data_IF_381392009031
#
_entry.id   IF_381392009031
#
_cell.length_a   1.000
_cell.length_b   1.000
_cell.length_c   1.000
_cell.angle_alpha   90.00
_cell.angle_beta   90.00
_cell.angle_gamma   90.00
#
_symmetry.space_group_name_H-M   'P 1'
#
loop_
_entity.id
_entity.type
_entity.pdbx_description
1 polymer ?
#
# COMPACT_ATOMS: atom_id res chain seq x y z
N UNK A 1 -1.92 34.52 43.21
CA UNK A 1 -3.29 33.70 42.87
C UNK A 1 -2.65 34.27 40.71
N UNK A 2 -2.52 32.70 40.40
CA UNK A 2 -2.05 33.06 39.02
C UNK A 2 -3.22 32.88 38.02
N UNK A 3 -3.81 33.94 37.66
CA UNK A 3 -5.13 33.49 36.44
C UNK A 3 -4.37 32.64 35.32
N UNK A 4 -4.39 31.58 35.39
CA UNK A 4 -4.25 31.26 33.37
C UNK A 4 -5.11 32.35 32.68
N UNK A 5 -4.84 33.00 31.53
CA UNK A 5 -6.08 33.04 30.41
C UNK A 5 -6.29 31.55 29.99
N UNK A 6 -7.88 31.81 29.80
CA UNK A 6 -9.15 30.87 29.38
C UNK A 6 -8.95 31.10 27.96
N UNK A 7 -8.00 30.03 27.15
CA UNK A 7 -8.63 30.77 25.74
C UNK A 7 -9.98 30.47 25.32
N UNK A 8 -10.32 31.36 23.92
CA UNK A 8 -11.88 31.37 23.47
C UNK A 8 -11.75 29.96 22.96
N UNK A 9 -13.00 29.71 23.08
CA UNK A 9 -13.16 28.24 22.10
C UNK A 9 -13.21 28.63 20.81
N UNK A 10 -12.44 27.47 20.00
CA UNK A 10 -12.25 27.71 18.25
C UNK A 10 -13.37 28.22 17.82
N UNK A 11 -13.58 29.12 16.93
CA UNK A 11 -14.47 28.81 16.08
C UNK A 11 -14.93 27.70 15.30
N UNK A 12 -16.61 27.22 14.76
CA UNK A 12 -16.42 26.46 13.62
C UNK A 12 -15.86 26.22 12.44
N UNK A 13 -15.88 26.96 11.96
CA UNK A 13 -14.26 27.53 10.70
C UNK A 13 -12.78 26.77 11.17
N UNK A 14 -12.23 27.56 12.25
CA UNK A 14 -11.28 26.76 13.13
C UNK A 14 -11.26 25.51 13.34
N UNK A 15 -12.60 24.84 13.90
CA UNK A 15 -12.38 23.34 14.17
C UNK A 15 -12.60 22.32 12.77
N UNK A 16 -12.83 22.54 11.51
CA UNK A 16 -13.40 22.55 10.57
C UNK A 16 -12.19 22.39 10.07
N UNK A 17 -10.90 23.63 9.78
CA UNK A 17 -9.54 23.55 9.00
C UNK A 17 -8.95 22.58 9.94
N UNK A 18 -9.09 22.53 11.39
CA UNK A 18 -7.97 21.25 12.55
C UNK A 18 -8.43 20.21 12.09
N UNK A 19 -9.82 19.93 11.12
CA UNK A 19 -10.38 18.14 10.97
C UNK A 19 -9.76 17.99 9.99
N UNK A 20 -9.65 19.13 8.78
CA UNK A 20 -9.02 18.34 7.46
C UNK A 20 -7.40 18.60 7.65
N UNK A 21 -6.77 19.32 8.50
CA UNK A 21 -5.41 19.31 8.56
C UNK A 21 -4.79 18.03 9.41
N UNK A 22 -5.99 17.18 10.42
CA UNK A 22 -5.67 16.01 11.12
C UNK A 22 -5.81 15.11 9.60
N UNK A 23 -6.78 14.69 9.44
CA UNK A 23 -7.20 13.56 8.10
C UNK A 23 -5.86 13.90 7.09
N UNK A 24 -5.15 15.01 6.99
CA UNK A 24 -4.37 15.15 5.81
C UNK A 24 -3.02 14.59 6.48
N UNK A 25 -2.52 14.87 7.46
CA UNK A 25 -1.50 14.37 8.40
C UNK A 25 -1.80 12.55 8.85
N UNK A 26 -2.62 12.48 8.95
CA UNK A 26 -2.89 11.03 8.79
C UNK A 26 -2.94 10.25 7.54
N UNK A 27 -3.09 11.05 6.43
CA UNK A 27 -2.71 10.75 4.85
C UNK A 27 -1.30 10.52 4.77
N UNK A 28 -0.94 11.69 5.65
CA UNK A 28 0.78 11.48 5.15
C UNK A 28 1.46 10.91 5.55
N UNK A 29 1.08 9.95 6.37
CA UNK A 29 1.66 8.97 7.18
C UNK A 29 2.02 7.78 6.10
N UNK A 30 0.50 7.42 6.14
CA UNK A 30 0.41 5.73 4.93
C UNK A 30 1.16 6.31 3.27
N UNK A 31 1.05 8.38 2.66
CA UNK A 31 1.68 8.37 1.95
C UNK A 31 3.18 7.94 1.80
N UNK A 32 3.27 7.99 3.15
CA UNK A 32 5.22 7.69 3.50
C UNK A 32 5.63 6.34 3.49
N UNK A 33 4.41 5.84 4.05
CA UNK A 33 5.00 4.22 3.77
C UNK A 33 5.38 3.84 2.34
N UNK A 34 3.99 4.65 1.72
CA UNK A 34 4.35 3.67 0.24
C UNK A 34 5.32 4.43 -0.77
N UNK A 35 5.46 5.50 -0.29
CA UNK A 35 7.16 5.97 -1.00
C UNK A 35 8.17 5.51 -0.46
N UNK A 36 8.05 4.64 0.73
CA UNK A 36 9.19 3.80 1.82
C UNK A 36 9.39 2.20 1.14
N UNK A 37 8.14 1.91 0.86
CA UNK A 37 8.30 0.42 0.92
C UNK A 37 8.82 -0.19 -0.61
N UNK A 38 9.50 -1.36 -0.27
CA UNK A 38 10.09 -1.95 -1.06
C UNK A 38 9.73 -3.30 -1.09
N UNK A 39 8.87 -3.76 -0.31
CA UNK A 39 8.30 -5.41 -0.22
C UNK A 39 6.68 -4.75 -1.53
N UNK A 40 7.03 -5.60 -2.36
CA UNK A 40 5.57 -5.83 -2.69
C UNK A 40 4.80 -6.18 -2.70
N UNK A 41 4.61 -7.03 -1.46
CA UNK A 41 3.65 -7.96 -0.92
C UNK A 41 2.98 -6.68 0.33
N UNK A 42 3.87 -6.19 0.88
CA UNK A 42 3.16 -4.94 1.76
C UNK A 42 2.34 -4.02 1.06
N UNK A 43 2.75 -3.55 -0.50
CA UNK A 43 2.27 -2.38 -1.63
C UNK A 43 0.28 -2.73 -1.47
N UNK A 44 0.27 -3.88 -1.40
CA UNK A 44 -1.07 -4.07 -1.27
C UNK A 44 -1.85 -3.09 -0.15
N UNK A 45 -1.74 -4.35 0.89
CA UNK A 45 -2.21 -3.69 1.81
C UNK A 45 -1.91 -2.17 2.78
N UNK A 46 -1.07 -1.17 1.74
CA UNK A 46 -0.73 0.03 2.17
C UNK A 46 -1.55 0.61 1.14
N UNK A 47 -1.22 0.33 0.33
CA UNK A 47 -2.57 0.80 -1.35
C UNK A 47 -4.24 0.99 -0.87
N UNK A 48 -4.95 -0.47 -0.32
CA UNK A 48 -6.00 -0.49 0.46
C UNK A 48 -6.11 0.46 1.38
N UNK A 49 -5.01 0.67 2.49
CA UNK A 49 -5.36 1.64 3.63
C UNK A 49 -5.36 2.81 2.65
N UNK A 50 -4.72 3.51 1.80
CA UNK A 50 -4.49 4.98 1.18
C UNK A 50 -6.10 4.91 0.94
N UNK A 51 -6.57 4.28 0.05
CA UNK A 51 -8.06 3.79 -0.69
C UNK A 51 -8.98 4.53 0.31
N UNK A 52 -9.04 3.58 1.74
CA UNK A 52 -10.12 3.71 2.54
C UNK A 52 -10.06 5.15 2.63
N UNK A 53 -8.80 5.21 3.20
CA UNK A 53 -9.27 6.80 4.20
C UNK A 53 -8.92 8.30 2.88
N UNK A 54 -8.67 7.55 1.61
CA UNK A 54 -9.07 9.08 0.81
C UNK A 54 -10.41 9.00 0.23
N UNK A 55 -10.92 7.98 0.13
CA UNK A 55 -12.40 7.58 -0.22
C UNK A 55 -13.50 8.32 0.84
N UNK A 56 -12.94 8.00 2.39
CA UNK A 56 -13.79 8.78 3.66
C UNK A 56 -13.40 10.27 3.80
N UNK A 57 -11.90 10.59 3.32
CA UNK A 57 -11.87 12.28 3.28
C UNK A 57 -13.08 12.90 2.12
N UNK A 58 -12.40 12.68 1.00
CA UNK A 58 -13.64 12.99 -0.54
C UNK A 58 -14.63 13.25 0.42
N UNK A 59 -15.53 11.75 1.01
CA UNK A 59 -16.71 11.78 0.82
C UNK A 59 -16.72 13.36 2.01
N UNK A 60 -16.17 13.21 2.79
CA UNK A 60 -16.26 14.42 3.72
C UNK A 60 -16.41 15.62 3.06
N UNK A 61 -15.30 15.92 1.78
CA UNK A 61 -15.36 17.25 1.34
C UNK A 61 -16.17 17.78 0.26
N UNK A 62 -16.69 16.28 -0.38
CA UNK A 62 -18.10 16.48 -1.65
C UNK A 62 -19.14 16.60 -0.86
N UNK A 63 -19.50 16.06 0.47
CA UNK A 63 -20.96 16.15 1.12
C UNK A 63 -21.49 16.88 1.32
N UNK A 64 -22.84 17.07 1.94
CA UNK A 64 -23.52 17.67 2.73
C UNK A 64 -22.87 18.67 3.80
N UNK A 65 -22.67 20.11 3.65
CA UNK A 65 -21.93 20.46 4.48
C UNK A 65 -19.84 20.70 4.17
N UNK A 66 -19.84 20.04 3.26
CA UNK A 66 -18.39 20.16 2.67
C UNK A 66 -18.08 21.46 2.21
N UNK A 67 -16.66 21.19 0.91
CA UNK A 67 -16.03 22.10 0.83
C UNK A 67 -16.89 22.60 -0.27
N UNK A 68 -17.67 22.75 -1.01
CA UNK A 68 -18.45 22.90 -2.03
C UNK A 68 -19.97 23.79 -1.59
N UNK A 69 -20.46 23.73 -0.54
CA UNK A 69 -21.04 24.25 -0.05
C UNK A 69 -20.72 25.93 0.78
N UNK A 70 -19.42 25.42 1.70
CA UNK A 70 -18.24 26.69 1.87
C UNK A 70 -18.19 27.65 1.30
N UNK A 71 -17.50 27.09 -0.41
CA UNK A 71 -16.44 27.63 -1.18
C UNK A 71 -18.00 28.75 -2.04
N UNK A 72 -19.35 27.98 -2.40
CA UNK A 72 -20.36 28.90 -2.87
C UNK A 72 -20.99 29.52 -2.30
N UNK A 73 -21.29 29.69 -1.26
CA UNK A 73 -21.47 30.72 0.16
C UNK A 73 -20.39 32.03 0.27
N UNK A 74 -18.99 31.60 0.39
CA UNK A 74 -18.15 32.48 0.82
C UNK A 74 -17.66 33.41 -0.48
N UNK A 75 -16.87 32.16 -1.29
CA UNK A 75 -16.27 32.74 -2.16
C UNK A 75 -16.29 31.89 -3.74
N UNK A 76 -17.68 32.38 -4.25
CA UNK A 76 -17.97 31.71 -5.61
C UNK A 76 -17.38 31.38 -7.11
N UNK A 77 -16.23 32.82 -7.05
CA UNK A 77 -15.45 33.08 -7.76
C UNK A 77 -13.92 31.70 -8.01
N UNK A 78 -14.51 30.96 -6.83
CA UNK A 78 -13.30 29.47 -6.79
C UNK A 78 -14.24 28.53 -7.44
N UNK A 79 -15.21 28.54 -7.12
CA UNK A 79 -15.95 26.96 -7.72
C UNK A 79 -15.29 26.00 -8.94
N UNK A 80 -14.63 26.99 -9.92
CA UNK A 80 -14.13 26.31 -11.06
C UNK A 80 -12.85 25.24 -10.25
N UNK A 81 -12.07 26.13 -9.53
CA UNK A 81 -11.17 25.64 -8.97
C UNK A 81 -11.39 24.70 -7.89
N UNK A 82 -12.07 24.54 -7.02
CA UNK A 82 -13.40 23.32 -6.24
C UNK A 82 -13.14 21.74 -6.95
N UNK A 83 -13.93 22.36 -8.58
CA UNK A 83 -14.56 21.27 -9.37
C UNK A 83 -13.31 20.78 -10.24
N UNK A 84 -12.20 21.35 -10.16
CA UNK A 84 -10.54 20.46 -10.60
C UNK A 84 -9.96 19.58 -9.13
N UNK A 85 -10.33 20.45 -8.10
CA UNK A 85 -9.77 19.53 -6.56
C UNK A 85 -10.46 18.32 -6.64
N UNK A 86 -12.27 18.17 -7.18
CA UNK A 86 -12.86 16.80 -7.28
C UNK A 86 -12.60 15.97 -8.17
N UNK A 87 -12.31 16.71 -9.77
CA UNK A 87 -11.46 15.85 -10.28
C UNK A 87 -10.41 15.19 -10.31
N UNK A 88 -9.40 15.49 -9.62
CA UNK A 88 -8.60 14.76 -9.23
C UNK A 88 -8.69 13.79 -8.11
N UNK A 89 -9.63 13.80 -6.91
CA UNK A 89 -10.04 12.68 -6.53
C UNK A 89 -10.62 12.08 -6.80
N UNK A 90 -11.15 11.82 -8.06
CA UNK A 90 -11.69 10.61 -8.51
C UNK A 90 -10.39 10.23 -9.47
N UNK A 91 -9.38 11.00 -10.14
CA UNK A 91 -8.43 10.70 -10.45
C UNK A 91 -7.21 9.84 -9.72
N UNK A 92 -7.54 9.73 -8.78
CA UNK A 92 -6.14 9.52 -7.42
C UNK A 92 -6.96 8.10 -6.91
N UNK A 93 -8.32 8.03 -6.81
CA UNK A 93 -8.88 6.89 -6.72
C UNK A 93 -8.86 5.77 -7.84
N UNK A 94 -8.93 6.34 -8.70
CA UNK A 94 -8.75 5.66 -10.12
C UNK A 94 -7.49 4.90 -10.34
N UNK A 95 -6.05 5.83 -9.83
CA UNK A 95 -4.56 5.35 -10.36
C UNK A 95 -4.75 3.90 -8.95
N UNK A 96 -5.58 4.92 -7.88
CA UNK A 96 -4.53 3.25 -6.45
C UNK A 96 -5.69 2.29 -7.06
N UNK A 97 -6.55 2.33 -7.08
CA UNK A 97 -7.29 0.82 -8.00
C UNK A 97 -6.16 0.74 -9.73
N UNK A 98 -6.21 0.78 -10.43
CA UNK A 98 -4.77 0.16 -11.39
C UNK A 98 -3.68 -0.23 -10.69
N UNK A 99 -2.87 0.72 -10.06
CA UNK A 99 -1.96 0.18 -9.15
C UNK A 99 -2.01 -1.26 -8.44
N UNK A 100 -3.29 -1.00 -7.80
CA UNK A 100 -3.50 -2.41 -6.50
C UNK A 100 -3.60 -3.38 -7.62
N UNK A 101 -4.38 -3.59 -9.43
CA UNK A 101 -4.33 -4.33 -9.84
C UNK A 101 -3.02 -4.90 -10.04
N UNK A 102 -2.37 -4.05 -10.67
CA UNK A 102 -0.96 -4.14 -11.16
C UNK A 102 0.10 -4.83 -10.06
N UNK A 103 -0.15 -4.19 -9.01
CA UNK A 103 0.49 -4.99 -8.23
C UNK A 103 -0.07 -6.51 -7.84
N UNK A 104 -1.15 -6.92 -7.73
CA UNK A 104 -1.52 -8.29 -7.91
C UNK A 104 -1.26 -9.04 -8.57
N UNK A 105 -1.54 -8.54 -10.50
CA UNK A 105 -1.00 -9.19 -11.50
C UNK A 105 0.60 -9.60 -11.34
N UNK A 106 1.52 -8.71 -10.77
CA UNK A 106 2.49 -9.12 -10.89
C UNK A 106 3.45 -10.63 -9.45
N UNK A 107 2.12 -10.69 -8.42
CA UNK A 107 2.78 -11.57 -7.09
C UNK A 107 2.36 -12.40 -7.76
N UNK A 108 0.92 -12.85 -8.89
CA UNK A 108 0.34 -13.75 -9.07
C UNK A 108 0.59 -14.19 -10.15
N UNK A 109 1.56 -13.84 -10.98
CA UNK A 109 2.27 -13.65 -12.30
C UNK A 109 3.78 -13.94 -12.19
N UNK A 110 4.55 -13.37 -12.64
CA UNK A 110 5.88 -13.51 -12.98
C UNK A 110 6.91 -13.26 -11.72
N UNK A 111 6.81 -12.88 -10.21
CA UNK A 111 6.77 -13.33 -8.69
C UNK A 111 6.54 -14.43 -8.44
N UNK A 112 5.46 -14.92 -8.83
CA UNK A 112 4.60 -16.43 -8.36
C UNK A 112 5.70 -17.49 -9.37
N UNK A 113 5.94 -17.39 -10.60
CA UNK A 113 6.70 -18.15 -11.52
C UNK A 113 8.01 -18.34 -11.08
N UNK A 114 8.91 -16.97 -10.75
CA UNK A 114 10.19 -17.51 -10.24
C UNK A 114 9.85 -18.09 -9.07
N UNK A 115 9.04 -17.30 -7.97
CA UNK A 115 9.08 -18.26 -6.79
C UNK A 115 8.89 -20.16 -6.94
N UNK A 116 8.03 -20.45 -7.74
CA UNK A 116 7.77 -21.93 -8.18
C UNK A 116 9.12 -22.20 -8.83
N UNK A 117 9.87 -22.03 -9.65
CA UNK A 117 11.06 -21.99 -10.47
C UNK A 117 11.94 -22.67 -9.34
N UNK A 118 12.43 -21.85 -8.20
CA UNK A 118 13.21 -21.42 -7.57
C UNK A 118 13.13 -22.76 -6.35
N UNK A 119 11.89 -22.98 -6.13
CA UNK A 119 11.75 -24.31 -5.38
C UNK A 119 11.62 -25.53 -5.90
N UNK A 120 11.89 -25.55 -7.48
CA UNK A 120 11.82 -26.91 -8.42
C UNK A 120 13.36 -26.59 -8.39
N UNK A 121 13.80 -25.91 -8.92
CA UNK A 121 15.47 -25.96 -8.87
C UNK A 121 15.98 -26.88 -7.89
N UNK A 122 15.56 -26.39 -6.35
CA UNK A 122 15.98 -26.64 -5.24
C UNK A 122 16.24 -28.52 -5.20
N UNK A 123 14.36 -28.65 -5.42
CA UNK A 123 14.00 -30.02 -5.07
C UNK A 123 15.10 -31.27 -6.42
N UNK A 124 15.27 -30.66 -7.70
CA UNK A 124 16.02 -31.07 -8.54
C UNK A 124 17.86 -30.60 -8.24
N UNK A 125 18.06 -30.16 -7.64
CA UNK A 125 19.12 -30.58 -7.08
C UNK A 125 19.33 -31.26 -6.31
N UNK A 126 18.01 -31.23 -5.11
CA UNK A 126 18.49 -32.52 -4.18
C UNK A 126 18.48 -33.53 -4.11
N UNK A 127 17.44 -33.86 -5.43
CA UNK A 127 17.38 -35.26 -5.77
C UNK A 127 18.46 -35.94 -6.83
N UNK A 128 19.60 -34.57 -7.29
CA UNK A 128 20.37 -34.79 -8.39
C UNK A 128 21.62 -35.61 -6.87
N UNK A 129 21.97 -34.85 -5.52
CA UNK A 129 23.15 -35.20 -4.50
C UNK A 129 22.89 -36.31 -4.49
N UNK A 130 21.32 -37.11 -4.15
CA UNK A 130 21.33 -38.30 -3.51
C UNK A 130 21.48 -39.34 -4.31
N UNK A 131 21.04 -39.30 -5.90
CA UNK A 131 21.71 -40.21 -6.78
C UNK A 131 23.21 -40.24 -7.17
N UNK A 132 23.56 -38.93 -6.80
CA UNK A 132 25.31 -38.97 -6.92
C UNK A 132 25.77 -39.87 -5.31
N UNK A 133 25.29 -40.00 -4.47
CA UNK A 133 25.59 -40.23 -3.34
C UNK A 133 25.39 -41.37 -3.65
N UNK A 134 24.26 -42.41 -3.59
CA UNK A 134 23.53 -43.66 -3.98
C UNK A 134 24.62 -44.08 -4.97
N UNK A 135 25.19 -43.70 -6.50
CA UNK A 135 26.37 -43.97 -7.01
C UNK A 135 28.19 -44.21 -6.33
N UNK A 136 28.33 -43.59 -5.84
CA UNK A 136 29.34 -43.37 -4.93
C UNK A 136 29.22 -44.56 -3.78
N UNK A 137 28.23 -44.77 -3.22
CA UNK A 137 28.16 -45.70 -2.16
C UNK A 137 27.83 -46.93 -3.15
N UNK A 138 27.34 -47.23 -4.10
CA UNK A 138 27.19 -48.55 -4.62
C UNK A 138 28.67 -48.70 -5.35
N UNK A 139 29.62 -47.83 -6.07
CA UNK A 139 30.66 -48.04 -6.21
C UNK A 139 32.16 -48.46 -5.02
N UNK A 140 31.71 -47.67 -3.90
CA UNK A 140 32.52 -48.46 -2.83
C UNK A 140 32.25 -49.41 -2.21
N UNK A 141 30.89 -49.70 -1.80
CA UNK A 141 30.61 -51.14 -1.93
C UNK A 141 30.77 -52.27 -3.14
N UNK A 142 30.57 -52.33 -4.54
CA UNK A 142 30.88 -53.63 -4.87
C UNK A 142 32.22 -53.70 -5.92
N UNK A 143 33.23 -52.24 -5.11
CA UNK A 143 34.72 -52.94 -5.59
C UNK A 143 35.89 -53.43 -4.55
N UNK A 144 35.03 -52.41 -3.23
CA UNK A 144 35.75 -53.36 -2.15
C UNK A 144 35.49 -54.69 -1.67
N UNK A 145 33.99 -55.10 -1.92
CA UNK A 145 33.34 -56.13 -1.55
C UNK A 145 33.95 -57.90 -2.38
N UNK A 146 34.87 -57.55 -3.16
CA UNK A 146 35.68 -58.73 -3.93
C UNK A 146 36.84 -59.12 -3.41
N UNK A 147 36.97 -58.83 -2.50
CA UNK A 147 38.05 -59.17 -2.07
C UNK A 147 38.74 -59.82 -0.89
N UNK A 148 37.47 -61.22 -1.08
CA UNK A 148 37.93 -62.45 -0.40
C UNK A 148 37.48 -63.54 -0.96
#
# INVERSE_FOLDING_TARGET
MNTLPIQPAATPAQASAQRIADEHRALGTTVHQLETTTDLRQLIPLLQTLRVQLEAHFASEEGDDGLEEAISSDAPHLLSSLQHIFDDHRAFLAHLDDLSAKTRACLDGPVAEILAGSVQLAQDLRAHEERETELLNDALYTDFGRGQ
#
